data_IF_425329205670
#
_entry.id   IF_425329205670
#
_cell.length_a   1.000
_cell.length_b   1.000
_cell.length_c   1.000
_cell.angle_alpha   90.00
_cell.angle_beta   90.00
_cell.angle_gamma   90.00
#
_symmetry.space_group_name_H-M   'P 1'
#
loop_
_entity.id
_entity.type
_entity.pdbx_description
1 polymer ?
#
# COMPACT_ATOMS: atom_id res chain seq x y z
N UNK A 1 -20.48 -5.22 32.76
CA UNK A 1 -19.83 -5.39 31.77
C UNK A 1 -20.18 -5.59 30.50
N UNK A 2 -19.53 -4.91 28.97
CA UNK A 2 -19.40 -5.55 27.83
C UNK A 2 -18.74 -6.76 28.24
N UNK A 3 -18.75 -7.73 27.73
CA UNK A 3 -17.78 -9.28 27.23
C UNK A 3 -17.18 -8.52 26.20
N UNK A 4 -15.70 -8.58 26.01
CA UNK A 4 -14.71 -8.43 25.31
C UNK A 4 -14.58 -9.32 24.68
N UNK A 5 -14.74 -9.02 23.11
CA UNK A 5 -14.90 -10.14 21.72
C UNK A 5 -13.61 -9.74 21.29
N UNK A 6 -13.19 -10.97 20.66
CA UNK A 6 -11.71 -11.26 20.05
C UNK A 6 -11.52 -10.28 19.10
N UNK A 7 -10.21 -9.80 18.38
CA UNK A 7 -10.29 -8.83 17.25
C UNK A 7 -10.83 -10.10 16.09
N UNK A 8 -11.76 -9.74 15.29
CA UNK A 8 -11.91 -9.55 13.96
C UNK A 8 -11.17 -9.92 12.73
N UNK A 9 -9.87 -9.45 12.98
CA UNK A 9 -8.44 -9.33 12.36
C UNK A 9 -7.44 -10.17 12.97
N UNK A 10 -7.00 -10.57 12.41
CA UNK A 10 -5.62 -10.74 12.67
C UNK A 10 -3.98 -10.33 11.87
N UNK A 11 -3.02 -10.06 11.90
CA UNK A 11 -1.86 -9.85 11.04
C UNK A 11 -0.89 -11.41 10.81
N UNK A 12 -1.16 -11.56 9.80
CA UNK A 12 0.01 -12.69 9.16
C UNK A 12 1.13 -12.04 8.50
N UNK A 13 1.57 -13.36 7.38
CA UNK A 13 2.87 -12.57 6.58
C UNK A 13 2.60 -11.88 5.82
N UNK A 14 1.51 -11.48 5.38
CA UNK A 14 1.46 -10.33 3.90
C UNK A 14 1.37 -9.27 4.47
N UNK A 15 0.94 -8.80 5.75
CA UNK A 15 0.64 -7.88 6.18
C UNK A 15 2.59 -7.49 6.90
N UNK A 16 2.88 -8.01 7.43
CA UNK A 16 4.12 -8.09 7.83
C UNK A 16 5.28 -7.75 7.20
N UNK A 17 5.58 -8.35 5.57
CA UNK A 17 6.16 -8.20 4.65
C UNK A 17 6.11 -6.65 4.09
N UNK A 18 4.50 -6.47 3.92
CA UNK A 18 4.16 -5.10 3.18
C UNK A 18 4.71 -3.82 3.91
N UNK A 19 4.28 -4.32 5.52
CA UNK A 19 5.08 -3.39 6.77
C UNK A 19 7.12 -3.09 5.92
N UNK A 20 7.81 -4.43 6.00
CA UNK A 20 9.15 -4.01 5.96
C UNK A 20 8.94 -3.26 4.63
N UNK A 21 8.71 -3.78 3.35
CA UNK A 21 8.83 -3.05 2.16
C UNK A 21 8.27 -1.42 2.58
N UNK A 22 6.90 -1.54 3.18
CA UNK A 22 7.02 0.36 3.10
C UNK A 22 7.76 1.01 4.33
N UNK A 23 8.23 0.42 5.34
CA UNK A 23 9.02 1.10 5.63
C UNK A 23 10.85 1.29 5.15
N UNK A 24 11.14 0.38 4.24
CA UNK A 24 12.25 0.25 3.75
C UNK A 24 12.37 1.44 2.51
N UNK A 25 11.25 1.41 1.61
CA UNK A 25 11.17 2.26 0.45
C UNK A 25 10.93 3.96 0.85
N UNK A 26 10.40 3.85 2.08
CA UNK A 26 9.48 5.40 2.23
C UNK A 26 10.38 5.99 3.75
N UNK A 27 11.84 5.03 3.93
CA UNK A 27 12.86 5.46 5.22
C UNK A 27 13.20 6.83 4.42
N UNK A 28 13.11 7.90 5.37
CA UNK A 28 13.64 9.22 5.45
C UNK A 28 12.37 10.20 4.67
N UNK A 29 11.57 9.13 4.11
CA UNK A 29 10.56 10.43 3.19
C UNK A 29 9.66 10.99 4.29
N UNK A 30 9.36 12.71 4.27
CA UNK A 30 8.51 12.94 4.64
C UNK A 30 7.25 13.35 4.26
N UNK A 31 6.05 14.06 4.98
CA UNK A 31 4.72 14.24 4.14
C UNK A 31 5.08 15.40 3.62
N UNK A 32 4.36 16.37 2.36
CA UNK A 32 4.38 17.40 2.21
C UNK A 32 3.87 18.46 3.27
N UNK A 33 4.64 19.44 3.37
CA UNK A 33 4.41 20.80 4.21
C UNK A 33 4.89 20.65 5.46
N UNK A 34 6.13 18.91 6.24
CA UNK A 34 6.39 19.27 7.28
C UNK A 34 7.60 17.92 7.51
N UNK A 35 7.64 18.00 8.88
CA UNK A 35 8.73 16.47 9.17
C UNK A 35 7.99 15.25 9.11
N UNK A 36 6.75 15.15 9.35
CA UNK A 36 6.07 14.25 9.53
C UNK A 36 6.18 12.88 8.86
N UNK A 37 6.80 11.60 9.19
CA UNK A 37 7.58 10.45 8.36
C UNK A 37 5.67 9.84 7.61
N UNK A 38 6.05 9.90 6.41
CA UNK A 38 5.16 9.25 5.47
C UNK A 38 4.52 8.02 5.59
N UNK A 39 5.76 7.15 6.34
CA UNK A 39 4.69 5.79 6.89
C UNK A 39 3.68 6.12 7.85
N UNK A 40 3.85 6.80 8.41
CA UNK A 40 2.66 6.90 9.40
C UNK A 40 1.29 7.77 8.87
N UNK A 41 1.59 7.96 7.12
CA UNK A 41 0.30 8.00 6.37
C UNK A 41 -0.38 6.48 5.62
N UNK A 42 0.50 5.63 5.42
CA UNK A 42 0.50 4.16 5.18
C UNK A 42 -0.24 3.46 6.16
N UNK A 43 0.67 3.71 7.18
CA UNK A 43 -0.36 3.18 8.09
C UNK A 43 -1.40 3.52 8.53
N UNK A 44 -1.93 4.71 8.65
CA UNK A 44 -3.13 5.12 8.69
C UNK A 44 -4.18 4.76 7.87
N UNK A 45 -3.86 4.39 6.47
CA UNK A 45 -4.87 4.39 5.60
C UNK A 45 -5.21 2.24 5.80
N UNK A 46 -3.87 1.70 5.82
CA UNK A 46 -3.71 0.42 6.36
C UNK A 46 -5.17 0.35 7.59
N UNK A 47 -4.63 0.72 8.59
CA UNK A 47 -5.48 0.60 10.09
C UNK A 47 -6.89 0.88 9.54
N UNK A 48 -7.46 1.54 8.76
CA UNK A 48 -8.59 1.94 8.04
C UNK A 48 -9.35 0.94 7.99
N UNK A 49 -8.40 0.27 6.63
CA UNK A 49 -8.84 -1.00 5.79
C UNK A 49 -9.34 -1.83 7.06
N UNK A 50 -8.47 -2.57 7.57
CA UNK A 50 -8.58 -3.01 8.95
C UNK A 50 -9.73 -2.74 9.81
N UNK A 51 -10.08 -1.63 10.01
CA UNK A 51 -11.29 -1.17 10.61
C UNK A 51 -13.30 -1.24 9.99
N UNK A 52 -12.17 -1.57 8.88
CA UNK A 52 -13.68 -1.51 7.83
C UNK A 52 -14.32 -3.07 7.37
N UNK A 53 -13.14 -3.75 7.87
CA UNK A 53 -13.64 -5.09 7.54
C UNK A 53 -12.73 -5.89 6.24
N UNK A 54 -12.01 -5.06 6.20
CA UNK A 54 -10.64 -5.38 4.94
C UNK A 54 -10.15 -6.50 5.00
N UNK A 55 -9.64 -7.86 3.90
CA UNK A 55 -8.80 -8.50 4.42
C UNK A 55 -7.33 -7.82 4.39
N UNK A 56 -6.35 -9.50 4.87
CA UNK A 56 -5.41 -8.78 5.09
C UNK A 56 -4.52 -8.30 3.98
N UNK A 57 -4.76 -8.93 2.51
CA UNK A 57 -4.37 -8.44 1.15
C UNK A 57 -4.62 -7.11 0.76
N UNK A 58 -5.98 -6.61 1.28
CA UNK A 58 -6.08 -5.08 1.10
C UNK A 58 -5.58 -4.26 2.33
N UNK A 59 -5.16 -4.70 3.79
CA UNK A 59 -4.73 -4.16 3.97
C UNK A 59 -3.00 -4.05 3.96
N UNK A 60 -2.85 -4.74 3.71
CA UNK A 60 -0.91 -4.82 3.00
C UNK A 60 -1.41 -3.78 1.94
N UNK A 61 -1.97 -4.37 0.68
CA UNK A 61 -1.89 -3.27 -0.17
C UNK A 61 -2.21 -1.53 0.18
N UNK A 62 -3.25 -1.51 1.08
CA UNK A 62 -3.12 -0.03 1.75
C UNK A 62 -1.82 0.40 1.90
N UNK A 63 -1.14 -0.61 2.71
CA UNK A 63 -0.17 -0.10 3.14
C UNK A 63 0.59 0.27 2.19
N UNK A 64 0.94 -0.53 1.52
CA UNK A 64 1.98 -0.65 -0.23
C UNK A 64 1.41 0.70 -1.07
N UNK A 65 0.17 1.13 -0.75
CA UNK A 65 -0.53 1.95 -2.05
C UNK A 65 0.33 2.83 -2.92
N UNK A 66 1.05 4.06 -2.51
CA UNK A 66 1.95 4.79 -2.86
C UNK A 66 3.86 3.86 -3.61
N UNK A 67 3.70 2.80 -3.35
CA UNK A 67 4.72 2.11 -3.85
C UNK A 67 5.54 2.07 -4.81
N UNK A 68 4.54 2.40 -6.02
CA UNK A 68 4.80 2.19 -7.41
C UNK A 68 4.82 3.28 -7.49
N UNK A 69 4.47 4.06 -7.19
CA UNK A 69 4.50 5.33 -7.72
C UNK A 69 5.76 6.38 -7.25
N UNK A 70 5.98 6.28 -5.87
CA UNK A 70 7.30 7.07 -5.10
C UNK A 70 8.29 6.47 -4.70
N UNK A 71 8.43 5.30 -4.89
CA UNK A 71 9.66 4.70 -4.63
C UNK A 71 9.97 3.51 -6.15
N UNK A 72 11.34 3.80 -6.44
CA UNK A 72 11.83 2.60 -7.45
C UNK A 72 11.29 1.16 -7.67
N UNK A 73 10.62 0.72 -6.54
CA UNK A 73 10.42 -0.55 -7.14
C UNK A 73 9.13 -0.83 -7.85
N UNK A 74 9.52 -1.88 -9.14
CA UNK A 74 8.65 -2.32 -9.78
C UNK A 74 7.57 -3.55 -9.78
N UNK A 75 6.29 -3.53 -10.05
CA UNK A 75 5.18 -4.63 -9.63
C UNK A 75 5.63 -5.69 -9.72
N UNK A 76 6.63 -6.01 -10.82
CA UNK A 76 7.18 -7.62 -11.04
C UNK A 76 8.06 -7.59 -9.44
N UNK A 77 9.27 -6.57 -9.29
CA UNK A 77 9.87 -6.51 -8.00
C UNK A 77 9.16 -6.88 -6.99
N UNK A 78 7.87 -6.31 -6.42
CA UNK A 78 7.14 -6.12 -5.12
C UNK A 78 6.54 -7.73 -5.30
N UNK A 79 5.87 -8.18 -6.42
CA UNK A 79 5.16 -9.58 -6.62
C UNK A 79 6.35 -10.73 -6.36
N UNK A 80 7.60 -10.73 -6.58
CA UNK A 80 8.75 -11.36 -6.00
C UNK A 80 9.51 -11.42 -5.02
N UNK A 81 9.22 -10.16 -4.24
CA UNK A 81 9.74 -9.96 -2.86
C UNK A 81 8.44 -10.59 -1.98
N UNK A 82 7.22 -10.34 -2.20
CA UNK A 82 6.29 -10.89 -0.99
C UNK A 82 6.22 -12.60 -1.60
N UNK A 83 6.74 -12.82 -2.46
CA UNK A 83 6.77 -14.45 -2.45
C UNK A 83 7.72 -14.89 -1.97
N UNK A 84 8.66 -14.41 -2.09
CA UNK A 84 10.52 -14.13 -1.27
C UNK A 84 9.80 -14.82 0.60
N UNK A 85 9.35 -13.96 0.84
CA UNK A 85 8.77 -13.69 1.99
C UNK A 85 7.41 -14.98 2.64
N UNK A 86 7.50 -15.84 1.72
CA UNK A 86 6.97 -16.82 1.69
C UNK A 86 4.72 -16.51 1.87
N UNK A 87 4.88 -15.36 1.20
CA UNK A 87 3.27 -14.77 1.20
C UNK A 87 2.95 -15.67 -0.07
N UNK A 88 1.44 -16.22 0.14
CA UNK A 88 1.10 -17.48 -0.47
C UNK A 88 1.05 -16.22 -2.14
N UNK A 89 1.35 -17.29 -3.15
CA UNK A 89 1.34 -16.30 -4.44
C UNK A 89 0.08 -16.01 -5.37
N UNK A 90 -0.75 -16.51 -4.13
CA UNK A 90 -2.12 -16.01 -4.53
C UNK A 90 -1.95 -14.33 -3.99
N UNK A 91 -1.93 -14.70 -2.66
CA UNK A 91 -2.34 -12.91 -1.83
C UNK A 91 -1.09 -12.19 -2.38
N UNK A 92 0.28 -12.80 -2.66
CA UNK A 92 1.42 -11.61 -3.55
C UNK A 92 0.67 -11.15 -4.85
N UNK A 93 0.11 -11.57 -5.69
CA UNK A 93 -0.60 -11.34 -6.79
C UNK A 93 -1.51 -10.61 -6.78
N UNK A 94 -2.42 -10.86 -5.79
CA UNK A 94 -3.73 -9.81 -5.39
C UNK A 94 -3.37 -8.73 -4.79
N UNK A 95 -2.51 -8.59 -3.70
CA UNK A 95 -1.80 -7.61 -3.37
C UNK A 95 -1.52 -6.38 -4.53
N UNK A 96 -0.38 -7.20 -5.30
CA UNK A 96 0.05 -5.91 -6.19
C UNK A 96 -0.88 -5.80 -7.29
N UNK A 97 -1.98 -6.33 -7.32
CA UNK A 97 -2.88 -6.13 -8.57
C UNK A 97 -3.81 -4.70 -8.21
N UNK A 98 -4.36 -5.02 -6.60
CA UNK A 98 -4.60 -3.69 -5.95
C UNK A 98 -3.85 -2.60 -5.38
N UNK A 99 -2.58 -2.79 -5.44
CA UNK A 99 -1.57 -1.44 -5.63
C UNK A 99 -1.58 -1.08 -6.81
N UNK A 100 -1.03 -1.73 -7.93
CA UNK A 100 -1.97 -1.30 -9.38
C UNK A 100 -3.14 -0.01 -9.78
N UNK A 101 -4.15 -1.22 -9.06
CA UNK A 101 -5.54 -0.61 -9.18
C UNK A 101 -5.47 0.48 -8.57
N UNK A 102 -4.74 1.02 -7.87
CA UNK A 102 -4.51 2.13 -6.98
C UNK A 102 -3.64 3.48 -7.03
N UNK A 103 -3.06 2.77 -8.35
CA UNK A 103 -1.82 3.46 -8.98
C UNK A 103 -1.89 4.52 -9.83
N UNK A 104 -2.06 5.97 -9.60
CA UNK A 104 -1.75 6.58 -10.79
C UNK A 104 -0.60 7.30 -11.54
N UNK A 105 0.23 6.17 -11.49
CA UNK A 105 1.51 6.28 -12.56
C UNK A 105 2.56 5.70 -12.18
N UNK A 106 3.57 5.06 -12.63
CA UNK A 106 4.84 4.89 -12.21
C UNK A 106 6.08 5.51 -11.86
N UNK A 107 7.02 5.14 -10.94
CA UNK A 107 8.07 6.05 -10.07
C UNK A 107 8.78 6.46 -11.57
N UNK A 108 9.07 7.71 -11.63
CA UNK A 108 9.74 8.95 -12.40
C UNK A 108 9.02 9.29 -13.35
N UNK A 109 8.15 8.68 -13.92
CA UNK A 109 7.19 9.39 -14.53
C UNK A 109 6.60 10.38 -14.07
N UNK A 110 6.73 11.59 -15.06
CA UNK A 110 6.67 13.47 -14.68
C UNK A 110 5.12 13.50 -14.69
N UNK A 111 4.98 14.18 -13.54
CA UNK A 111 3.40 14.18 -13.25
C UNK A 111 3.40 15.90 -13.36
N UNK A 112 2.36 16.65 -13.94
CA UNK A 112 2.47 17.95 -13.96
C UNK A 112 1.19 18.54 -13.46
N UNK A 113 0.58 19.54 -13.38
CA UNK A 113 -0.34 20.07 -12.98
C UNK A 113 -1.59 20.13 -14.32
N UNK A 114 -0.59 20.09 -15.77
CA UNK A 114 -1.12 20.08 -16.48
C UNK A 114 -2.16 18.39 -17.08
N UNK A 115 -1.06 17.48 -16.72
CA UNK A 115 -1.69 16.51 -16.89
C UNK A 115 -3.00 15.56 -15.70
N UNK A 116 -3.14 16.66 -14.52
CA UNK A 116 -3.96 15.88 -13.30
C UNK A 116 -5.46 16.19 -13.85
N UNK A 117 -6.10 16.69 -14.89
CA UNK A 117 -7.36 16.58 -15.03
C UNK A 117 -7.98 15.16 -15.61
N UNK A 118 -6.98 15.07 -16.71
CA UNK A 118 -6.59 13.88 -17.79
C UNK A 118 -6.43 12.22 -16.58
N UNK A 119 -5.61 12.55 -15.73
CA UNK A 119 -5.34 11.29 -14.95
C UNK A 119 -6.78 11.30 -14.39
N UNK A 120 -7.56 12.49 -13.58
CA UNK A 120 -8.40 11.71 -12.70
C UNK A 120 -9.63 11.54 -13.30
N UNK A 121 -9.98 12.17 -14.61
CA UNK A 121 -10.88 11.69 -15.17
C UNK A 121 -11.60 10.29 -15.50
N UNK A 122 -9.92 9.38 -15.60
CA UNK A 122 -10.12 8.33 -15.79
C UNK A 122 -10.68 7.19 -14.47
N UNK A 123 -10.87 7.60 -13.20
CA UNK A 123 -11.67 7.37 -12.05
C UNK A 123 -12.91 6.65 -12.55
N UNK A 124 -13.80 7.75 -13.34
CA UNK A 124 -15.06 7.89 -13.20
C UNK A 124 -15.98 7.11 -14.49
N UNK A 125 -14.76 6.02 -15.15
CA UNK A 125 -15.05 5.79 -16.07
C UNK A 125 -15.35 4.49 -16.03
#
# INVERSE_FOLDING_TARGET
MKEKLPPRWRPGIALYCAYLVAAREFAGISRKGGDIPYLSHLMAVSALVMEHGGTEDQAAAALLHDVLEDSPISANSLTWELMAAEVPAESAHNIVAIVQGTSDGVYGQERSPATWHERKTKYHQ
#
